data_IF_351338845077
#
_entry.id   IF_351338845077
#
_cell.length_a   1.000
_cell.length_b   1.000
_cell.length_c   1.000
_cell.angle_alpha   90.00
_cell.angle_beta   90.00
_cell.angle_gamma   90.00
#
_symmetry.space_group_name_H-M   'P 1'
#
loop_
_entity.id
_entity.type
_entity.pdbx_description
1 polymer ?
#
# COMPACT_ATOMS: atom_id res chain seq x y z
N UNK A 1 6.42 -16.07 -6.21
CA UNK A 1 7.51 -14.92 -6.52
C UNK A 1 6.59 -13.59 -5.72
N UNK A 2 8.01 -13.06 -5.03
CA UNK A 2 7.69 -11.93 -4.31
C UNK A 2 7.95 -10.97 -5.31
N UNK A 3 6.73 -10.10 -5.33
CA UNK A 3 7.26 -8.67 -5.73
C UNK A 3 6.94 -7.41 -4.98
N UNK A 4 7.87 -6.28 -4.97
CA UNK A 4 7.81 -5.40 -4.57
C UNK A 4 7.38 -4.32 -5.79
N UNK A 5 5.71 -3.57 -5.51
CA UNK A 5 5.37 -2.91 -6.09
C UNK A 5 5.46 -1.17 -5.55
N UNK A 6 5.97 -0.55 -6.13
CA UNK A 6 5.72 1.24 -5.53
C UNK A 6 4.90 2.12 -6.47
N UNK A 7 3.89 2.56 -6.05
CA UNK A 7 3.49 3.46 -6.58
C UNK A 7 3.50 4.83 -5.97
N UNK A 8 3.64 5.35 -6.48
CA UNK A 8 3.65 7.31 -6.61
C UNK A 8 2.51 7.97 -7.14
N UNK A 9 1.98 9.19 -6.11
CA UNK A 9 1.21 9.83 -6.74
C UNK A 9 1.12 11.15 -7.58
N UNK A 10 0.46 11.41 -7.93
CA UNK A 10 0.16 12.53 -8.43
C UNK A 10 1.49 13.55 -7.83
N UNK A 11 1.78 14.67 -8.67
CA UNK A 11 2.44 15.57 -8.08
C UNK A 11 1.43 16.60 -8.22
N UNK A 12 0.52 16.76 -9.00
CA UNK A 12 -0.56 17.95 -8.90
C UNK A 12 -1.44 18.39 -8.07
N UNK A 13 -1.85 19.56 -7.64
CA UNK A 13 -2.63 20.05 -6.75
C UNK A 13 -3.73 18.94 -6.08
N UNK A 14 -4.48 18.41 -7.07
CA UNK A 14 -5.35 17.55 -6.56
C UNK A 14 -5.25 15.88 -6.38
N UNK A 15 -3.92 15.99 -6.59
CA UNK A 15 -3.45 14.33 -5.88
C UNK A 15 -3.61 14.02 -4.71
N UNK A 16 -3.56 14.84 -3.38
CA UNK A 16 -4.39 14.62 -2.33
C UNK A 16 -5.40 14.12 -1.96
N UNK A 17 -6.17 14.70 -2.85
CA UNK A 17 -7.79 14.77 -3.10
C UNK A 17 -8.54 13.52 -3.30
N UNK A 18 -7.93 13.13 -4.40
CA UNK A 18 -7.73 12.20 -5.24
C UNK A 18 -7.71 10.80 -4.62
N UNK A 19 -6.16 10.52 -3.96
CA UNK A 19 -5.60 9.68 -2.27
C UNK A 19 -6.85 9.58 -1.73
N UNK A 20 -7.48 10.43 -0.93
CA UNK A 20 -8.30 10.85 0.05
C UNK A 20 -9.63 9.77 -0.37
N UNK A 21 -10.27 10.44 -1.61
CA UNK A 21 -11.73 9.90 -2.34
C UNK A 21 -11.46 8.38 -2.58
N UNK A 22 -10.40 7.47 -2.54
CA UNK A 22 -10.23 6.46 -2.63
C UNK A 22 -9.65 5.52 -1.95
N UNK A 23 -9.37 5.98 -0.37
CA UNK A 23 -8.21 5.96 0.54
C UNK A 23 -8.99 4.19 1.14
N UNK A 24 -10.53 4.76 1.68
CA UNK A 24 -11.42 3.41 1.76
C UNK A 24 -11.38 2.01 1.18
N UNK A 25 -11.61 2.13 -0.17
CA UNK A 25 -11.80 1.07 -0.77
C UNK A 25 -10.03 0.68 -0.95
N UNK A 26 -8.89 0.90 -0.74
CA UNK A 26 -7.74 0.82 -0.80
C UNK A 26 -7.32 -0.21 0.40
N UNK A 27 -7.52 0.70 1.35
CA UNK A 27 -7.44 -0.23 2.77
C UNK A 27 -8.53 -1.53 3.02
N UNK A 28 -9.93 -1.37 2.44
CA UNK A 28 -10.70 -2.25 2.10
C UNK A 28 -9.43 -3.54 1.09
N UNK A 29 -9.64 -3.32 0.06
CA UNK A 29 -8.68 -4.13 -0.75
C UNK A 29 -7.57 -4.92 -0.12
N UNK A 30 -6.96 -4.09 0.44
CA UNK A 30 -5.51 -4.34 1.48
C UNK A 30 -5.97 -5.47 2.48
N UNK A 31 -6.94 -5.35 3.12
CA UNK A 31 -7.41 -6.09 4.21
C UNK A 31 -7.75 -7.22 3.57
N UNK A 32 -8.55 -7.46 2.24
CA UNK A 32 -8.80 -8.74 1.47
C UNK A 32 -7.72 -9.95 1.20
N UNK A 33 -6.15 -8.89 0.26
CA UNK A 33 -5.68 -9.20 -0.22
C UNK A 33 -4.00 -9.93 0.85
N UNK A 34 -4.38 -8.69 2.55
CA UNK A 34 -3.57 -9.76 3.40
C UNK A 34 -4.68 -10.85 4.25
N UNK A 35 -5.88 -10.77 4.37
CA UNK A 35 -6.78 -12.26 4.21
C UNK A 35 -6.36 -13.54 3.23
N UNK A 36 -6.38 -13.11 1.94
CA UNK A 36 -5.62 -14.71 1.08
C UNK A 36 -4.65 -14.54 1.43
N UNK A 37 -3.68 -14.00 2.40
CA UNK A 37 -1.98 -14.29 1.69
C UNK A 37 -1.27 -13.86 0.72
N UNK A 38 -1.78 -12.78 -0.04
CA UNK A 38 -1.10 -12.45 -1.22
C UNK A 38 -0.59 -10.71 -0.89
N UNK A 39 -1.03 -10.45 -0.07
CA UNK A 39 -0.08 -9.38 0.06
C UNK A 39 0.49 -9.84 1.63
N UNK A 40 2.19 -9.26 1.70
CA UNK A 40 2.93 -9.62 2.55
C UNK A 40 3.11 -8.03 3.85
N UNK A 41 3.58 -6.95 2.92
CA UNK A 41 3.57 -6.14 3.81
C UNK A 41 3.03 -4.78 3.04
N UNK A 42 2.51 -3.30 3.15
CA UNK A 42 2.77 -2.39 2.48
C UNK A 42 3.00 -1.12 3.36
N UNK A 43 2.73 0.06 3.05
CA UNK A 43 3.01 1.20 3.67
C UNK A 43 2.41 2.31 2.27
N UNK A 44 2.54 3.74 3.68
CA UNK A 44 2.66 4.67 2.48
C UNK A 44 3.93 5.39 2.52
N UNK A 45 4.35 5.76 1.41
CA UNK A 45 5.80 6.47 1.23
C UNK A 45 5.32 7.85 1.38
N UNK A 46 6.44 8.81 2.30
CA UNK A 46 6.68 9.94 2.60
C UNK A 46 7.76 10.62 2.38
N UNK A 47 7.45 11.92 2.26
CA UNK A 47 8.44 12.86 1.87
C UNK A 47 9.25 13.12 3.59
N UNK A 48 10.38 14.01 3.30
CA UNK A 48 10.62 14.89 4.25
C UNK A 48 9.90 15.47 5.01
N UNK A 49 8.77 16.16 4.83
CA UNK A 49 7.56 16.96 5.45
C UNK A 49 6.69 15.95 6.25
N UNK A 50 6.69 14.62 5.89
CA UNK A 50 5.77 13.73 6.20
C UNK A 50 4.49 13.20 5.34
N UNK A 51 4.61 14.01 4.25
CA UNK A 51 3.39 14.30 3.69
C UNK A 51 3.87 12.50 2.45
N UNK A 52 2.05 12.34 2.52
CA UNK A 52 1.91 11.15 1.78
C UNK A 52 1.89 11.40 0.58
N UNK A 53 3.57 10.66 -0.80
CA UNK A 53 3.71 11.19 -1.65
C UNK A 53 3.90 9.69 -2.85
N UNK A 54 3.41 8.60 -1.87
CA UNK A 54 2.99 7.13 -2.62
C UNK A 54 2.81 6.09 -1.97
N UNK A 55 2.61 5.21 -2.22
CA UNK A 55 2.87 3.67 -1.38
C UNK A 55 3.87 2.72 -1.40
N UNK A 56 4.25 1.73 -0.68
CA UNK A 56 4.68 0.58 -1.27
C UNK A 56 3.88 -0.54 -0.83
N UNK A 57 3.99 -2.03 -2.06
CA UNK A 57 3.39 -3.29 -1.42
C UNK A 57 4.56 -3.96 -1.97
N UNK A 58 4.40 -4.96 -0.96
CA UNK A 58 5.39 -6.52 -1.05
C UNK A 58 4.02 -7.40 -1.19
N UNK A 59 4.32 -8.34 -2.16
CA UNK A 59 3.15 -9.43 -2.62
C UNK A 59 4.00 -10.41 -3.22
N UNK A 60 2.77 -11.55 -3.10
CA UNK A 60 3.58 -13.16 -4.03
C UNK A 60 2.19 -13.60 -5.24
N UNK A 61 2.85 -13.46 -5.87
CA UNK A 61 2.16 -13.84 -7.09
C UNK A 61 3.17 -15.06 -8.01
N UNK A 62 2.25 -15.59 -8.81
CA UNK A 62 3.30 -16.67 -10.16
C UNK A 62 4.04 -16.11 -10.98
N UNK A 63 3.68 -14.52 -11.30
CA UNK A 63 4.40 -14.00 -12.40
C UNK A 63 3.75 -12.60 -12.24
N UNK A 64 4.33 -11.59 -12.89
CA UNK A 64 4.21 -10.27 -13.09
C UNK A 64 3.31 -10.15 -13.67
N UNK A 65 2.59 -11.15 -14.41
CA UNK A 65 1.57 -10.81 -15.60
C UNK A 65 0.46 -11.07 -14.48
N UNK A 66 0.11 -12.28 -13.93
CA UNK A 66 -0.47 -12.90 -13.04
C UNK A 66 -0.60 -11.48 -11.84
N UNK A 67 0.22 -10.68 -11.28
CA UNK A 67 0.18 -9.84 -10.45
C UNK A 67 -0.60 -8.61 -11.00
N UNK A 68 -0.94 -8.40 -12.66
CA UNK A 68 -0.70 -7.59 -12.82
C UNK A 68 -2.43 -7.43 -13.34
N UNK A 69 -2.62 -8.20 -13.81
CA UNK A 69 -4.58 -8.99 -14.43
C UNK A 69 -4.74 -8.91 -13.24
N UNK A 70 -4.35 -9.80 -12.56
CA UNK A 70 -5.15 -10.26 -10.98
C UNK A 70 -4.73 -9.43 -10.04
N UNK A 71 -4.81 -8.26 -10.10
CA UNK A 71 -4.69 -7.20 -8.81
C UNK A 71 -4.65 -5.67 -9.37
N UNK A 72 -3.83 -5.28 -10.19
CA UNK A 72 -2.96 -4.15 -10.28
C UNK A 72 -3.74 -3.18 -11.08
N UNK A 73 -4.37 -3.80 -12.17
CA UNK A 73 -5.42 -2.86 -13.00
C UNK A 73 -6.30 -2.60 -12.04
N UNK A 74 -6.90 -3.30 -11.09
CA UNK A 74 -8.21 -3.10 -10.41
C UNK A 74 -8.03 -2.11 -8.98
N UNK A 75 -6.73 -2.23 -8.86
CA UNK A 75 -6.12 -1.78 -7.23
C UNK A 75 -6.92 -0.41 -7.15
N UNK A 76 -7.56 0.15 -6.12
CA UNK A 76 -8.44 1.74 -6.23
C UNK A 76 -7.67 2.84 -6.54
N UNK A 77 -6.17 3.11 -6.17
CA UNK A 77 -5.52 3.93 -6.61
C UNK A 77 -4.67 4.03 -7.62
N UNK A 78 -5.15 2.82 -8.38
CA UNK A 78 -4.67 2.74 -10.15
C UNK A 78 -5.76 3.24 -10.95
N UNK A 79 -6.85 2.74 -10.10
CA UNK A 79 -8.46 3.15 -10.88
C UNK A 79 -8.95 4.48 -10.55
N UNK A 80 -8.41 5.30 -9.25
CA UNK A 80 -9.11 6.07 -9.62
C UNK A 80 -8.05 7.11 -9.52
N UNK A 81 -7.03 6.91 -10.28
CA UNK A 81 -5.50 7.93 -11.33
C UNK A 81 -5.05 8.66 -9.86
N UNK A 82 -5.01 8.03 -8.73
CA UNK A 82 -4.13 8.23 -7.13
C UNK A 82 -2.35 7.87 -8.37
N UNK A 83 -2.18 6.49 -8.24
CA UNK A 83 -0.80 6.15 -8.54
C UNK A 83 -0.71 6.98 -10.34
N UNK A 84 0.38 7.70 -10.43
CA UNK A 84 0.35 7.99 -11.85
C UNK A 84 1.63 7.44 -12.31
N UNK A 85 2.69 6.92 -11.64
CA UNK A 85 4.17 5.98 -11.93
C UNK A 85 4.16 4.96 -10.78
N UNK A 86 4.15 3.89 -11.49
CA UNK A 86 4.18 2.00 -10.85
C UNK A 86 5.53 1.92 -10.93
N UNK A 87 6.26 1.14 -10.28
CA UNK A 87 7.49 0.20 -10.68
C UNK A 87 7.25 -0.88 -9.37
N UNK A 88 7.74 -1.88 -10.51
CA UNK A 88 7.67 -3.50 -9.85
C UNK A 88 8.87 -3.64 -10.34
N UNK A 89 9.26 -4.36 -8.68
CA UNK A 89 10.82 -4.96 -8.56
C UNK A 89 10.39 -6.81 -7.97
N UNK A 90 11.23 -7.55 -8.62
CA UNK A 90 11.43 -8.86 -8.26
C UNK A 90 11.64 -8.67 -7.13
N UNK A 91 11.36 -9.48 -5.64
CA UNK A 91 12.26 -9.21 -4.33
C UNK A 91 12.32 -10.63 -3.75
N UNK A 92 13.58 -10.88 -2.70
CA UNK A 92 13.61 -11.41 -1.85
C UNK A 92 13.23 -11.48 -0.25
N UNK A 93 12.22 -11.59 0.40
CA UNK A 93 12.04 -10.73 1.67
C UNK A 93 12.91 -11.64 2.66
N UNK A 94 13.53 -11.21 3.88
CA UNK A 94 13.95 -12.20 4.89
C UNK A 94 13.09 -12.55 5.67
N UNK A 95 13.12 -13.80 6.24
CA UNK A 95 12.24 -14.38 7.06
C UNK A 95 11.78 -13.73 8.23
N UNK A 96 10.70 -13.58 8.69
CA UNK A 96 9.92 -12.83 9.75
C UNK A 96 10.41 -13.66 10.83
N UNK A 97 11.18 -12.85 12.11
CA UNK A 97 11.31 -14.26 13.56
C UNK A 97 10.19 -13.03 13.86
N UNK A 98 8.88 -13.87 14.56
CA UNK A 98 7.97 -13.45 15.11
C UNK A 98 6.59 -12.52 14.21
N UNK A 99 5.25 -13.41 14.12
CA UNK A 99 4.63 -13.00 13.21
C UNK A 99 3.42 -12.52 13.54
N UNK A 100 3.46 -11.63 14.84
CA UNK A 100 2.44 -11.18 15.91
C UNK A 100 2.25 -9.82 14.97
N UNK A 101 1.56 -9.49 13.81
CA UNK A 101 1.15 -8.36 13.45
C UNK A 101 0.19 -6.90 14.48
N UNK A 102 -0.23 -7.90 15.29
CA UNK A 102 -1.36 -7.12 16.61
C UNK A 102 -0.67 -5.96 17.39
N UNK A 103 0.95 -5.72 17.42
CA UNK A 103 1.33 -4.76 18.18
C UNK A 103 2.20 -3.58 17.09
N UNK A 104 1.88 -3.85 15.49
CA UNK A 104 1.83 -2.24 14.67
C UNK A 104 1.01 -1.80 14.32
N UNK A 105 0.59 -1.08 15.08
CA UNK A 105 -0.98 -0.29 15.34
C UNK A 105 -0.80 0.52 14.08
N UNK A 106 -1.92 0.22 13.39
CA UNK A 106 -2.47 1.80 11.97
C UNK A 106 -2.76 2.17 13.29
N UNK A 107 -2.70 3.75 13.56
CA UNK A 107 -3.45 4.33 14.65
C UNK A 107 -4.46 4.63 13.72
N UNK A 108 -5.87 3.98 14.59
CA UNK A 108 -6.98 4.57 14.24
C UNK A 108 -6.91 5.93 14.66
N UNK A 109 -7.51 6.89 13.75
CA UNK A 109 -7.52 7.87 13.56
C UNK A 109 -8.25 8.68 15.27
N UNK A 110 -8.05 8.51 16.16
CA UNK A 110 -8.03 8.91 17.58
C UNK A 110 -6.36 9.40 18.05
N UNK A 111 -6.69 10.86 17.74
CA UNK A 111 -5.83 11.48 18.35
C UNK A 111 -5.30 11.39 19.89
N UNK A 112 -3.91 10.86 20.17
CA UNK A 112 -3.28 10.41 21.25
C UNK A 112 -3.91 11.99 22.16
N UNK A 113 -4.73 11.76 22.50
CA UNK A 113 -5.06 12.71 23.84
C UNK A 113 -4.04 12.16 25.23
N UNK A 114 -2.71 13.41 25.16
CA UNK A 114 -1.65 13.42 26.24
C UNK A 114 -2.96 13.72 27.29
N UNK A 115 -2.70 12.89 28.24
CA UNK A 115 -3.17 13.19 30.16
C UNK A 115 -1.88 12.88 30.65
N UNK A 116 -1.38 12.98 31.35
CA UNK A 116 -0.03 13.36 32.45
C UNK A 116 -0.99 12.38 33.43
#
# INVERSE_FOLDING_TARGET
>A
MQFLVIGYDGEDAGAPERRMAVREKHLADSQRMYASGKWQDSGALLDDAGMMIGSFIVCDYASREELESEWLHREPYVTGGVWTRIEIHPVLISPRACSNRSQLGWPDGKARTSHL
#
